data_IF_664768431684
#
_entry.id   IF_664768431684
#
_cell.length_a   1.000
_cell.length_b   1.000
_cell.length_c   1.000
_cell.angle_alpha   90.00
_cell.angle_beta   90.00
_cell.angle_gamma   90.00
#
_symmetry.space_group_name_H-M   'P 1'
#
loop_
_entity.id
_entity.type
_entity.pdbx_description
1 polymer ?
#
# COMPACT_ATOMS: atom_id res chain seq x y z
N UNK A 1 -2.28 -15.07 -0.40
CA UNK A 1 -2.72 -14.88 -2.52
C UNK A 1 -2.91 -15.97 -2.71
N UNK A 2 -3.83 -16.84 -3.33
CA UNK A 2 -4.22 -17.99 -3.31
C UNK A 2 -3.66 -18.63 -4.78
N UNK A 3 -2.83 -19.69 -4.87
CA UNK A 3 -2.21 -20.19 -5.98
C UNK A 3 -2.96 -20.28 -7.27
N UNK A 4 -4.37 -20.99 -7.43
CA UNK A 4 -4.99 -20.69 -8.66
C UNK A 4 -5.09 -19.25 -9.09
N UNK A 5 -5.11 -18.39 -8.42
CA UNK A 5 -5.59 -16.71 -8.84
C UNK A 5 -4.02 -16.60 -9.55
N UNK A 6 -2.42 -16.93 -9.07
CA UNK A 6 -1.28 -16.65 -9.30
C UNK A 6 -1.30 -17.75 -11.04
N UNK A 7 -1.97 -18.40 -11.10
CA UNK A 7 -1.95 -19.25 -12.38
C UNK A 7 -2.85 -18.31 -12.97
N UNK A 8 -4.14 -18.35 -13.12
CA UNK A 8 -4.91 -17.25 -13.83
C UNK A 8 -4.77 -15.70 -14.53
N UNK A 9 -3.58 -15.08 -13.32
CA UNK A 9 -3.08 -13.71 -14.02
C UNK A 9 -2.07 -14.21 -14.58
N UNK A 10 -1.48 -15.25 -14.69
CA UNK A 10 -0.55 -15.89 -15.56
C UNK A 10 -0.90 -16.04 -17.09
N UNK A 11 -2.13 -16.60 -17.31
CA UNK A 11 -2.93 -17.09 -18.26
C UNK A 11 -3.66 -15.83 -18.82
N UNK A 12 -4.51 -14.79 -18.19
CA UNK A 12 -5.26 -13.81 -18.66
C UNK A 12 -4.31 -12.35 -18.67
N UNK A 13 -3.65 -12.27 -17.78
CA UNK A 13 -2.85 -10.96 -17.61
C UNK A 13 -1.57 -10.57 -17.91
N UNK A 14 -1.43 -9.61 -19.09
CA UNK A 14 -0.11 -9.06 -19.10
C UNK A 14 0.85 -8.43 -18.24
N UNK A 15 1.96 -8.70 -18.26
CA UNK A 15 3.20 -8.33 -17.11
C UNK A 15 3.25 -7.14 -17.66
N UNK A 16 2.91 -5.82 -17.05
CA UNK A 16 3.17 -4.54 -17.28
C UNK A 16 4.45 -3.70 -16.75
N UNK A 17 4.68 -4.35 -15.23
CA UNK A 17 5.80 -4.46 -14.57
C UNK A 17 6.27 -5.20 -13.74
N UNK A 18 7.68 -4.92 -12.90
CA UNK A 18 8.05 -5.18 -11.28
C UNK A 18 8.80 -4.31 -10.89
N UNK A 19 8.05 -4.01 -9.67
CA UNK A 19 8.97 -3.28 -8.75
C UNK A 19 10.06 -4.40 -8.30
N UNK A 20 10.91 -2.91 -7.33
CA UNK A 20 12.08 -4.32 -6.81
C UNK A 20 11.50 -4.68 -5.61
N UNK A 21 10.50 -4.28 -4.70
CA UNK A 21 10.28 -5.04 -3.76
C UNK A 21 9.12 -6.48 -4.54
N UNK A 22 9.54 -6.68 -5.35
CA UNK A 22 8.75 -8.00 -6.09
C UNK A 22 7.51 -8.02 -6.57
N UNK A 23 6.38 -6.75 -5.88
CA UNK A 23 5.08 -6.80 -6.77
C UNK A 23 5.29 -6.74 -8.03
N UNK A 24 3.98 -7.61 -8.55
CA UNK A 24 3.89 -7.49 -9.75
C UNK A 24 2.53 -6.64 -10.53
N UNK A 25 2.33 -6.32 -11.61
CA UNK A 25 1.52 -5.48 -12.21
C UNK A 25 1.20 -6.43 -13.32
N UNK A 26 0.15 -6.13 -13.52
CA UNK A 26 -0.74 -7.15 -14.64
C UNK A 26 -1.71 -6.27 -14.55
N UNK A 27 -2.20 -6.28 -16.04
CA UNK A 27 -2.96 -5.81 -17.05
C UNK A 27 -3.98 -7.21 -18.13
N UNK A 28 -5.31 -6.89 -17.71
CA UNK A 28 -5.88 -7.53 -18.36
C UNK A 28 -5.43 -8.16 -20.22
N UNK A 29 -5.34 -8.84 -20.66
CA UNK A 29 -4.99 -8.69 -22.52
C UNK A 29 -6.15 -8.28 -22.86
N UNK A 30 -7.35 -8.44 -22.23
CA UNK A 30 -8.61 -8.41 -23.64
C UNK A 30 -9.26 -7.26 -23.20
N UNK A 31 -8.97 -6.65 -21.76
CA UNK A 31 -9.72 -5.22 -21.38
C UNK A 31 -8.70 -4.39 -20.63
N UNK A 32 -8.29 -3.62 -20.98
CA UNK A 32 -7.29 -2.59 -20.43
C UNK A 32 -7.68 -1.87 -19.12
N UNK A 33 -8.99 -1.69 -18.84
CA UNK A 33 -9.36 -1.24 -18.01
C UNK A 33 -9.03 -1.94 -16.75
N UNK A 34 -9.43 -3.53 -16.38
CA UNK A 34 -8.99 -4.34 -15.66
C UNK A 34 -7.56 -4.61 -15.21
N UNK A 35 -7.23 -3.86 -14.11
CA UNK A 35 -5.88 -4.02 -13.77
C UNK A 35 -5.81 -4.89 -11.87
N UNK A 36 -4.71 -5.42 -11.87
CA UNK A 36 -4.30 -6.19 -10.20
C UNK A 36 -3.15 -6.45 -10.27
N UNK A 37 -2.16 -6.35 -8.86
CA UNK A 37 -1.12 -7.19 -8.53
C UNK A 37 -1.04 -7.86 -7.88
N UNK A 38 -0.61 -8.43 -7.59
CA UNK A 38 0.41 -9.50 -6.98
C UNK A 38 1.75 -9.11 -6.32
N UNK A 39 1.23 -9.46 -4.78
CA UNK A 39 2.23 -8.84 -4.10
C UNK A 39 3.04 -10.17 -3.63
N UNK A 40 4.39 -9.63 -3.70
CA UNK A 40 5.45 -10.17 -2.96
C UNK A 40 5.03 -10.77 -1.69
N UNK A 41 5.28 -12.06 -1.81
CA UNK A 41 5.23 -12.63 -0.34
C UNK A 41 5.67 -12.09 0.87
N UNK A 42 4.52 -12.46 2.37
CA UNK A 42 4.33 -11.28 2.91
C UNK A 42 4.17 -9.52 3.09
N UNK A 43 4.11 -8.97 1.87
CA UNK A 43 4.02 -7.47 1.70
C UNK A 43 2.10 -7.49 1.27
N UNK A 44 1.48 -6.54 1.89
CA UNK A 44 0.32 -6.10 1.50
C UNK A 44 0.30 -4.89 0.74
N UNK A 45 -1.28 -4.62 0.55
CA UNK A 45 -1.59 -3.07 -0.40
C UNK A 45 -0.75 -1.89 0.56
N UNK A 46 -0.19 -2.18 1.54
CA UNK A 46 0.29 -0.89 2.31
C UNK A 46 1.87 -0.74 1.51
N UNK A 47 2.55 -1.82 1.11
CA UNK A 47 3.66 -1.92 0.24
C UNK A 47 3.53 -1.02 -1.20
N UNK A 48 2.51 -0.46 -2.16
CA UNK A 48 2.84 -0.20 -2.75
C UNK A 48 3.00 1.65 -2.57
N UNK A 49 3.60 2.58 -3.70
CA UNK A 49 3.93 4.08 -4.02
C UNK A 49 2.68 4.39 -4.79
N UNK A 50 2.33 5.23 -4.31
CA UNK A 50 1.26 6.65 -4.75
C UNK A 50 0.79 6.42 -6.49
N UNK A 51 1.79 6.21 -7.18
CA UNK A 51 2.30 6.38 -8.52
C UNK A 51 1.38 4.88 -9.04
N UNK A 52 1.78 3.52 -8.35
CA UNK A 52 1.21 2.77 -8.90
C UNK A 52 -0.25 2.40 -8.84
N UNK A 53 -0.65 2.94 -7.15
CA UNK A 53 -1.65 3.72 -7.04
C UNK A 53 -2.99 3.98 -8.00
N UNK A 54 -2.19 4.93 -7.98
CA UNK A 54 -3.15 6.30 -9.31
C UNK A 54 -3.42 5.39 -10.77
N UNK A 55 -2.17 4.46 -10.92
CA UNK A 55 -2.23 3.45 -12.15
C UNK A 55 -3.24 2.25 -11.74
N UNK A 56 -3.20 1.74 -10.41
CA UNK A 56 -4.20 0.56 -10.18
C UNK A 56 -5.83 1.46 -10.55
N UNK A 57 -6.58 2.34 -10.23
CA UNK A 57 -7.63 2.91 -10.37
C UNK A 57 -7.75 3.46 -10.95
N UNK A 58 -7.37 3.96 -11.93
CA UNK A 58 -7.48 4.02 -13.40
C UNK A 58 -7.18 5.74 -13.37
N UNK A 59 -6.48 6.29 -12.52
CA UNK A 59 -6.55 7.87 -12.29
C UNK A 59 -5.41 8.14 -12.99
N UNK A 60 -4.49 7.64 -13.42
CA UNK A 60 -3.16 7.80 -14.60
C UNK A 60 -2.98 6.78 -15.16
N UNK A 61 -2.33 6.53 -16.63
CA UNK A 61 -2.19 6.19 -17.96
C UNK A 61 -0.20 6.12 -17.47
N UNK A 62 -0.16 6.57 -16.96
CA UNK A 62 1.38 6.66 -16.42
C UNK A 62 2.05 5.86 -15.25
N UNK A 63 2.36 4.37 -15.58
CA UNK A 63 3.40 3.83 -14.48
C UNK A 63 4.97 4.53 -14.95
N UNK A 64 4.92 5.42 -14.22
CA UNK A 64 6.20 6.27 -13.70
C UNK A 64 7.52 5.22 -13.71
N UNK A 65 8.61 4.81 -14.39
CA UNK A 65 9.42 3.51 -14.25
C UNK A 65 10.37 4.29 -13.54
N UNK A 66 10.56 5.63 -13.03
CA UNK A 66 11.64 5.90 -13.02
C UNK A 66 11.35 6.32 -11.21
N UNK A 67 11.30 5.80 -10.67
CA UNK A 67 11.16 5.74 -9.02
C UNK A 67 12.77 5.05 -8.68
N UNK A 68 13.60 6.75 -8.34
CA UNK A 68 14.70 6.83 -7.79
C UNK A 68 14.76 6.43 -6.40
N UNK A 69 13.85 6.32 -5.74
CA UNK A 69 13.60 6.11 -4.30
C UNK A 69 13.11 5.18 -3.63
N UNK A 70 13.73 4.12 -3.96
CA UNK A 70 13.54 2.44 -3.31
C UNK A 70 13.78 2.93 -1.79
N UNK A 71 14.37 3.64 -1.10
CA UNK A 71 14.56 4.35 0.12
C UNK A 71 13.48 4.75 0.75
N UNK A 72 12.85 5.81 0.14
CA UNK A 72 11.33 6.43 0.02
C UNK A 72 10.26 5.97 0.26
N UNK A 73 10.12 4.94 -0.87
CA UNK A 73 9.01 3.48 -0.09
C UNK A 73 9.04 2.66 1.13
N UNK A 74 10.94 2.00 1.10
CA UNK A 74 10.47 1.43 2.37
C UNK A 74 10.58 2.18 3.74
N UNK A 75 10.59 3.69 3.62
CA UNK A 75 10.45 4.32 4.74
C UNK A 75 9.11 5.03 4.98
N UNK A 76 8.41 4.97 4.06
CA UNK A 76 6.93 5.81 3.96
C UNK A 76 6.02 3.99 4.24
N UNK A 77 6.60 3.32 3.73
CA UNK A 77 5.78 1.76 4.12
C UNK A 77 6.05 1.59 5.56
N UNK A 78 7.50 1.64 6.18
CA UNK A 78 7.73 1.67 7.84
C UNK A 78 6.40 2.81 8.78
N UNK A 79 6.71 4.18 8.10
CA UNK A 79 5.25 5.24 8.39
C UNK A 79 4.30 4.56 8.99
N UNK A 80 3.91 3.97 7.50
CA UNK A 80 2.41 3.29 7.56
C UNK A 80 1.86 2.18 8.12
N UNK A 81 2.54 1.45 8.73
CA UNK A 81 2.60 0.11 9.42
C UNK A 81 3.38 0.71 11.37
N UNK A 82 3.07 1.93 11.54
CA UNK A 82 3.69 2.75 12.52
C UNK A 82 2.12 3.11 13.34
N UNK A 83 1.63 2.40 13.89
CA UNK A 83 0.28 2.52 14.19
C UNK A 83 0.47 4.12 14.95
N UNK A 84 -0.37 5.07 14.64
CA UNK A 84 -0.63 6.58 15.09
C UNK A 84 -1.13 6.05 16.34
N UNK A 85 -0.22 6.27 17.46
CA UNK A 85 -0.34 6.92 18.95
C UNK A 85 -0.59 7.87 18.89
N UNK A 86 -1.87 8.10 19.33
CA UNK A 86 -2.45 9.37 19.72
C UNK A 86 -2.18 9.76 21.30
N UNK A 87 -1.12 9.85 22.12
CA UNK A 87 -1.06 10.34 23.04
C UNK A 87 -1.45 11.36 23.43
N UNK A 88 -2.96 11.79 24.32
CA UNK A 88 -3.34 12.50 25.14
C UNK A 88 -2.22 13.16 25.96
N UNK A 89 -1.70 14.14 25.56
CA UNK A 89 -0.57 15.44 26.61
C UNK A 89 -1.02 15.04 28.20
N UNK A 90 -0.48 14.26 29.13
CA UNK A 90 -0.78 14.31 30.77
C UNK A 90 -1.11 15.93 30.90
N UNK A 91 -2.32 16.14 30.84
CA UNK A 91 -3.01 17.10 31.99
C UNK A 91 -3.08 16.91 33.57
N UNK A 92 -1.57 17.41 34.00
CA UNK A 92 -1.29 17.22 35.52
C UNK A 92 -2.31 18.08 36.09
N UNK A 93 -2.58 18.91 35.17
CA UNK A 93 -3.75 20.34 35.67
C UNK A 93 -5.45 19.91 35.29
N UNK A 94 -6.22 19.02 36.24
CA UNK A 94 -7.70 19.35 35.71
C UNK A 94 -8.50 20.65 36.34
N UNK A 95 -9.05 21.34 35.54
CA UNK A 95 -9.06 22.35 35.54
C UNK A 95 -11.25 22.54 36.45
N UNK A 96 -10.85 21.40 37.52
CA UNK A 96 -11.98 21.45 38.67
C UNK A 96 -11.80 20.34 39.63
N UNK A 97 -11.53 20.34 40.44
CA UNK A 97 -11.92 19.17 41.60
C UNK A 97 -12.38 18.28 41.77
N UNK A 98 -12.53 17.03 41.84
CA UNK A 98 -13.22 16.15 41.61
C UNK A 98 -13.81 15.81 43.05
N UNK A 99 -15.09 15.33 43.22
CA UNK A 99 -15.39 14.92 44.88
C UNK A 99 -14.36 13.70 44.95
N UNK A 100 -14.15 13.74 46.35
CA UNK A 100 -13.76 12.01 46.70
C UNK A 100 -14.38 11.80 47.95
N UNK A 101 -14.89 10.72 47.53
CA UNK A 101 -15.78 10.15 49.24
C UNK A 101 -14.52 10.10 49.97
N UNK A 102 -15.67 9.70 51.22
CA UNK A 102 -14.63 9.27 52.33
C UNK A 102 -14.84 7.75 52.80
#
# INVERSE_FOLDING_TARGET
MSLGFKIYSYFNGSLVHQDSLGNKFYQDKKNSSKRWIIYADGLGPESIPTNYHNWLHNTSDVLDKNIHELDELVNNIKGRTQKHITTHKPNDTKGYNSWQPK
#
